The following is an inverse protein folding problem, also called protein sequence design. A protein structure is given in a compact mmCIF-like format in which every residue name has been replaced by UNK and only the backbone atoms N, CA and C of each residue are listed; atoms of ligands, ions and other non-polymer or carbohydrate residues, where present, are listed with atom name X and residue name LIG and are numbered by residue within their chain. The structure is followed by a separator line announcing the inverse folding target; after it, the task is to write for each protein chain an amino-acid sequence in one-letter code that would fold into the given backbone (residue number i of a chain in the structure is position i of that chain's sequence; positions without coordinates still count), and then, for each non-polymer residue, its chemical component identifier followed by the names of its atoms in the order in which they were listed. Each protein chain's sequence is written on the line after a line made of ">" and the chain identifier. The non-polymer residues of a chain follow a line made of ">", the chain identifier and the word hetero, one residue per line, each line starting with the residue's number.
data_IF_837957802450
#
_entry.id   IF_837957802450
#
_cell.length_a   1.000
_cell.length_b   1.000
_cell.length_c   1.000
_cell.angle_alpha   90.00
_cell.angle_beta   90.00
_cell.angle_gamma   90.00
#
_symmetry.space_group_name_H-M   'P 1'
#
loop_
_entity.id
_entity.type
_entity.pdbx_description
1 polymer ?
#
# COMPACT_ATOMS: atom_id res chain seq x y z
N UNK A 1 -23.22 -17.37 20.27
CA UNK A 1 -22.82 -16.30 20.56
C UNK A 1 -21.27 -16.45 19.93
N UNK A 2 -20.89 -15.74 18.74
CA UNK A 2 -20.36 -16.17 17.36
C UNK A 2 -19.70 -14.99 18.14
N UNK A 3 -18.02 -15.60 18.47
CA UNK A 3 -16.90 -14.64 18.12
C UNK A 3 -16.93 -13.45 16.99
N UNK A 4 -16.80 -11.96 17.34
CA UNK A 4 -16.55 -10.96 16.44
C UNK A 4 -15.81 -11.27 15.54
N UNK A 5 -14.52 -11.56 16.04
CA UNK A 5 -13.05 -11.55 15.46
C UNK A 5 -12.44 -12.36 14.60
N UNK A 6 -13.47 -12.97 13.59
CA UNK A 6 -13.04 -13.90 12.82
C UNK A 6 -11.58 -13.27 11.65
N UNK A 7 -10.65 -13.60 12.68
CA UNK A 7 -9.09 -13.25 12.33
C UNK A 7 -8.46 -14.60 12.05
N UNK A 8 -8.39 -15.09 10.91
CA UNK A 8 -7.16 -16.62 10.78
C UNK A 8 -6.03 -15.68 11.11
N UNK A 9 -4.66 -16.03 11.83
CA UNK A 9 -3.35 -16.19 11.99
C UNK A 9 -3.00 -15.78 10.37
N UNK A 10 -2.67 -14.65 9.80
CA UNK A 10 -2.77 -13.69 8.20
C UNK A 10 -3.27 -13.46 7.37
N UNK A 11 -4.39 -13.62 8.03
CA UNK A 11 -5.51 -12.37 7.30
C UNK A 11 -4.88 -10.87 7.98
N UNK A 12 -4.93 -10.24 6.83
CA UNK A 12 -4.57 -8.53 6.62
C UNK A 12 -2.97 -8.38 6.63
N UNK A 13 -2.51 -8.97 6.04
CA UNK A 13 -1.00 -9.24 5.39
C UNK A 13 -1.08 -9.10 3.84
N UNK A 14 -0.54 -8.90 2.77
CA UNK A 14 -0.04 -8.90 1.24
C UNK A 14 1.31 -8.91 0.88
N UNK A 15 1.75 -10.10 0.39
CA UNK A 15 2.85 -10.53 0.44
C UNK A 15 3.21 -10.40 -0.96
N UNK A 16 4.42 -9.83 -1.40
CA UNK A 16 4.20 -9.19 -2.92
C UNK A 16 5.74 -10.33 -3.49
N UNK A 17 6.01 -11.04 -2.91
CA UNK A 17 7.27 -11.71 -2.68
C UNK A 17 8.96 -10.77 -2.87
N UNK A 18 9.04 -9.62 -2.64
CA UNK A 18 10.19 -9.12 -2.24
C UNK A 18 9.12 -7.54 -1.11
N UNK A 19 8.28 -7.56 -0.96
CA UNK A 19 7.91 -6.98 0.39
C UNK A 19 6.59 -7.51 1.19
N UNK A 20 5.87 -7.22 2.08
CA UNK A 20 4.90 -7.41 2.76
C UNK A 20 4.35 -6.48 2.86
N UNK A 21 3.19 -5.95 2.89
CA UNK A 21 2.20 -4.69 3.15
C UNK A 21 1.38 -5.10 4.23
N UNK A 22 1.48 -4.49 5.25
CA UNK A 22 0.12 -5.13 6.43
C UNK A 22 -1.15 -4.25 5.98
N UNK A 23 -1.86 -4.43 5.71
CA UNK A 23 -3.14 -4.03 5.07
C UNK A 23 -4.09 -3.61 6.24
N UNK A 24 -3.87 -4.58 7.72
CA UNK A 24 -4.62 -4.23 8.73
C UNK A 24 -3.84 -3.13 9.52
N UNK A 25 -3.21 -2.44 9.54
CA UNK A 25 -2.04 -1.44 10.45
C UNK A 25 -3.36 -0.67 10.55
N UNK A 26 -3.60 -0.04 9.95
CA UNK A 26 -4.65 0.74 10.42
C UNK A 26 -5.79 0.62 11.55
N UNK A 27 -6.30 -0.62 11.36
CA UNK A 27 -7.28 -1.43 12.18
C UNK A 27 -6.45 -1.67 14.09
N UNK A 28 -4.66 -2.20 13.36
CA UNK A 28 -4.44 -2.43 14.90
C UNK A 28 -3.38 -1.09 15.32
N UNK A 29 -3.13 -0.05 14.60
CA UNK A 29 -2.73 1.23 15.08
C UNK A 29 -3.25 2.72 15.42
N UNK A 30 -4.25 2.85 14.25
CA UNK A 30 -5.06 4.15 14.64
C UNK A 30 -4.55 4.75 12.90
N UNK A 31 -3.30 4.01 12.36
CA UNK A 31 -3.10 4.98 11.13
C UNK A 31 -2.20 3.51 9.76
N UNK A 32 -2.92 4.16 8.52
CA UNK A 32 -2.82 3.03 7.65
C UNK A 32 -0.92 3.03 7.18
N UNK A 33 -0.59 2.17 6.46
CA UNK A 33 0.09 1.40 6.03
C UNK A 33 0.87 2.62 4.85
N UNK A 34 2.50 3.11 4.94
CA UNK A 34 2.59 3.88 4.10
C UNK A 34 4.13 3.63 3.52
N UNK A 35 4.10 3.91 1.85
CA UNK A 35 5.05 3.34 0.94
C UNK A 35 6.11 4.55 0.80
N UNK A 36 7.22 3.95 1.65
CA UNK A 36 8.73 4.52 1.33
C UNK A 36 9.26 4.24 0.23
N UNK A 37 9.45 5.11 -0.52
CA UNK A 37 10.30 5.18 -2.18
C UNK A 37 12.04 4.80 -2.10
N UNK A 38 12.42 4.84 -1.28
CA UNK A 38 13.72 5.30 -1.03
C UNK A 38 14.30 3.77 -1.50
N UNK A 39 15.59 3.55 -1.92
CA UNK A 39 15.86 1.89 -2.30
C UNK A 39 14.67 1.67 -3.23
N UNK A 40 13.71 1.56 -3.23
CA UNK A 40 12.52 0.70 -4.31
C UNK A 40 12.59 1.41 -5.73
N UNK A 41 12.27 0.15 -6.74
CA UNK A 41 12.37 0.35 -7.76
C UNK A 41 11.17 1.37 -8.16
N UNK A 42 10.93 1.78 -9.30
CA UNK A 42 9.75 2.36 -10.22
C UNK A 42 8.31 1.43 -10.24
N UNK A 43 8.46 0.11 -10.35
CA UNK A 43 7.46 -0.85 -10.58
C UNK A 43 7.12 -1.02 -9.20
N UNK A 44 7.84 -1.27 -7.91
CA UNK A 44 8.04 -1.76 -6.85
C UNK A 44 7.20 -0.78 -6.56
N UNK A 45 6.99 0.60 -6.65
CA UNK A 45 6.27 1.59 -5.93
C UNK A 45 4.63 1.66 -6.35
N UNK A 46 4.61 1.59 -7.87
CA UNK A 46 3.31 1.23 -8.83
C UNK A 46 2.82 0.14 -8.00
N UNK A 47 3.18 -1.20 -7.91
CA UNK A 47 2.97 -2.38 -7.38
C UNK A 47 2.29 -2.36 -5.41
N UNK A 48 2.80 -1.60 -4.46
CA UNK A 48 2.78 -1.32 -3.65
C UNK A 48 1.65 -0.55 -3.48
N UNK A 49 1.56 0.45 -4.32
CA UNK A 49 0.20 1.59 -4.25
C UNK A 49 -0.92 0.79 -4.80
N UNK A 50 -0.54 0.19 -5.47
CA UNK A 50 -1.75 -0.50 -6.06
C UNK A 50 -2.31 -1.81 -5.30
N UNK A 51 -1.82 -2.47 -4.54
CA UNK A 51 -1.98 -3.18 -3.70
C UNK A 51 -2.87 -3.06 -2.59
N UNK A 52 -2.28 -1.78 -1.96
CA UNK A 52 -2.62 -1.15 -1.04
C UNK A 52 -4.19 -0.43 -0.94
N UNK A 53 -4.22 0.07 -2.34
CA UNK A 53 -5.18 1.04 -2.50
C UNK A 53 -6.53 -0.04 -3.28
N UNK A 54 -5.94 -1.21 -3.77
CA UNK A 54 -7.02 -2.55 -3.74
C UNK A 54 -7.24 -3.09 -2.60
N UNK A 55 -6.82 -3.27 -1.53
CA UNK A 55 -7.07 -3.79 -0.38
C UNK A 55 -8.13 -2.22 0.61
N UNK A 56 -7.98 -1.26 0.43
CA UNK A 56 -8.61 -0.12 1.03
C UNK A 56 -9.22 0.82 -0.42
N UNK A 57 -9.89 0.26 -0.86
CA UNK A 57 -11.18 1.34 -2.53
C UNK A 57 -11.47 2.46 -1.67
N UNK A 58 -11.64 2.95 0.04
CA UNK A 58 -12.18 3.80 0.12
C UNK A 58 -11.14 4.94 0.79
N UNK A 59 -9.73 4.44 0.69
CA UNK A 59 -8.62 5.30 1.17
C UNK A 59 -7.75 5.43 0.40
N UNK A 60 -7.58 6.79 1.03
CA UNK A 60 -6.05 7.29 0.23
C UNK A 60 -5.07 6.47 0.49
N UNK A 61 -4.17 6.20 -0.27
CA UNK A 61 -2.71 5.37 0.29
C UNK A 61 -1.63 6.42 -0.57
N UNK A 62 -0.93 6.64 0.42
CA UNK A 62 0.54 7.29 0.66
C UNK A 62 1.84 6.92 0.45
N UNK A 63 2.70 7.33 -0.63
CA UNK A 63 4.03 7.36 -0.99
C UNK A 63 4.60 8.55 -0.47
N UNK A 64 6.11 8.19 0.00
CA UNK A 64 7.08 9.44 0.06
C UNK A 64 8.17 9.21 -0.30
N UNK A 65 9.40 10.13 -0.24
CA UNK A 65 10.50 9.87 -1.40
C UNK A 65 10.83 9.25 -2.58
N UNK A 66 10.27 9.38 -2.77
CA UNK A 66 9.94 8.63 -4.71
C UNK A 66 10.71 9.45 -5.33
N UNK A 67 11.32 8.66 -6.06
CA UNK A 67 12.55 9.07 -7.13
C UNK A 67 11.92 9.67 -8.33
N UNK A 68 12.01 10.32 -9.28
CA UNK A 68 11.70 11.27 -10.98
C UNK A 68 11.09 10.14 -11.21
N UNK A 69 11.91 8.78 -11.52
CA UNK A 69 11.98 7.48 -12.43
C UNK A 69 10.47 7.04 -11.62
N UNK A 70 10.25 6.85 -10.36
CA UNK A 70 9.09 6.69 -9.69
C UNK A 70 7.62 7.26 -9.64
N UNK A 71 7.88 8.75 -9.97
CA UNK A 71 6.83 9.49 -9.84
C UNK A 71 6.51 9.76 -11.34
N UNK A 72 7.20 9.40 -12.55
CA UNK A 72 6.96 9.45 -14.03
C UNK A 72 5.96 7.80 -13.97
N UNK A 73 6.17 6.99 -13.87
CA UNK A 73 5.75 5.72 -13.42
C UNK A 73 4.21 5.86 -12.72
N UNK A 74 4.47 6.58 -11.37
CA UNK A 74 2.96 6.75 -10.89
C UNK A 74 1.96 7.15 -11.78
N UNK A 75 2.34 8.36 -12.32
CA UNK A 75 1.79 9.74 -13.11
C UNK A 75 1.19 8.62 -14.34
N UNK A 76 1.65 7.60 -15.03
CA UNK A 76 1.48 6.77 -15.77
C UNK A 76 0.25 5.84 -15.62
N UNK A 77 0.71 5.26 -14.45
CA UNK A 77 0.20 3.77 -14.53
C UNK A 77 -1.49 4.12 -13.34
N UNK A 78 -1.03 5.14 -12.34
CA UNK A 78 -2.26 5.34 -11.46
C UNK A 78 -2.85 7.00 -12.15
N UNK A 79 -3.30 6.96 -12.47
CA UNK A 79 -4.02 8.33 -13.29
C UNK A 79 -4.41 8.84 -12.26
N UNK A 80 -5.33 8.61 -11.40
CA UNK A 80 -5.97 9.08 -10.32
C UNK A 80 -5.17 9.60 -9.01
N UNK A 81 -3.79 9.55 -9.05
CA UNK A 81 -2.91 9.76 -7.71
C UNK A 81 -2.37 11.37 -8.34
N UNK A 82 -2.98 11.64 -6.82
CA UNK A 82 -1.55 13.30 -7.13
C UNK A 82 -0.71 13.01 -6.66
N UNK A 83 0.37 14.03 -7.31
CA UNK A 83 1.17 14.51 -7.31
C UNK A 83 1.78 15.40 -7.35
N UNK A 84 2.24 16.04 -5.81
CA UNK A 84 2.71 17.29 -5.56
C UNK A 84 4.31 17.20 -6.02
#
# INVERSE_FOLDING_TARGET
>A
MEDPSGQRPGAGVHDLGWARLDTDRHRRTGDPEVVLGTGKTAGQVVAALQALGAAHPDRAVLATRLTPEALAAVREQLPAAEVD
#
